data_IF_328263858305
#
_entry.id   IF_328263858305
#
_cell.length_a   1.000
_cell.length_b   1.000
_cell.length_c   1.000
_cell.angle_alpha   90.00
_cell.angle_beta   90.00
_cell.angle_gamma   90.00
#
_symmetry.space_group_name_H-M   'P 1'
#
loop_
_entity.id
_entity.type
_entity.pdbx_description
1 polymer ?
#
# COMPACT_ATOMS: atom_id res chain seq x y z
N UNK A 1 9.70 23.64 -18.06
CA UNK A 1 10.80 23.92 -17.09
C UNK A 1 12.13 24.71 -17.07
N UNK A 2 13.06 23.13 -17.78
CA UNK A 2 14.71 23.68 -17.86
C UNK A 2 14.86 24.77 -18.47
N UNK A 3 14.39 25.04 -19.72
CA UNK A 3 14.44 26.23 -20.32
C UNK A 3 14.27 27.83 -19.51
N UNK A 4 13.15 27.45 -18.84
CA UNK A 4 12.17 28.89 -18.43
C UNK A 4 13.37 29.00 -16.85
N UNK A 5 13.86 28.19 -16.44
CA UNK A 5 14.78 28.39 -15.39
C UNK A 5 16.18 28.92 -15.58
N UNK A 6 16.46 28.11 -16.82
CA UNK A 6 18.55 28.69 -16.92
C UNK A 6 18.08 30.04 -17.46
N UNK A 7 16.67 30.42 -18.49
CA UNK A 7 16.29 32.07 -18.74
C UNK A 7 16.33 33.20 -17.60
N UNK A 8 15.29 32.17 -16.55
CA UNK A 8 15.49 33.42 -15.34
C UNK A 8 17.01 33.48 -14.59
N UNK A 9 17.79 32.63 -14.55
CA UNK A 9 18.92 32.43 -14.01
C UNK A 9 20.11 33.08 -14.74
N UNK A 10 20.27 33.42 -16.40
CA UNK A 10 20.59 34.36 -17.29
C UNK A 10 19.82 35.86 -17.06
N UNK A 11 19.03 35.78 -17.03
CA UNK A 11 18.42 37.33 -16.75
C UNK A 11 18.97 38.00 -15.10
N UNK A 12 18.65 37.01 -14.59
CA UNK A 12 19.49 37.39 -12.98
C UNK A 12 20.68 37.98 -13.00
N UNK A 13 21.50 37.16 -13.78
CA UNK A 13 22.60 37.38 -13.94
C UNK A 13 22.81 38.59 -14.58
N UNK A 14 22.61 38.92 -15.46
CA UNK A 14 22.61 40.06 -16.56
C UNK A 14 22.38 41.59 -15.84
N UNK A 15 20.89 41.25 -14.83
CA UNK A 15 20.63 42.70 -14.13
C UNK A 15 21.74 42.31 -12.78
N UNK A 16 22.08 41.76 -12.39
CA UNK A 16 22.96 41.73 -11.34
C UNK A 16 24.55 42.31 -11.79
N UNK A 17 24.97 41.86 -12.71
CA UNK A 17 26.48 42.29 -13.18
C UNK A 17 25.73 44.32 -13.72
N UNK A 18 24.66 44.19 -14.77
CA UNK A 18 24.33 45.40 -15.05
C UNK A 18 24.42 46.35 -13.84
N UNK A 19 23.76 46.25 -12.72
CA UNK A 19 23.45 47.03 -11.55
C UNK A 19 24.83 47.26 -11.15
N UNK A 20 25.59 46.33 -10.92
CA UNK A 20 27.04 46.49 -9.74
C UNK A 20 28.04 47.19 -11.35
N UNK A 21 27.83 47.26 -12.13
CA UNK A 21 28.22 48.10 -13.13
C UNK A 21 27.94 49.68 -13.08
N UNK A 22 26.86 49.34 -13.02
CA UNK A 22 26.21 51.30 -13.47
C UNK A 22 26.32 51.70 -11.85
N UNK A 23 26.53 51.19 -10.83
CA UNK A 23 26.83 51.34 -9.32
C UNK A 23 28.47 51.66 -9.24
N UNK A 24 29.03 50.91 -9.14
CA UNK A 24 30.94 50.82 -9.05
C UNK A 24 31.33 52.20 -10.08
N UNK A 25 30.71 52.45 -11.47
CA UNK A 25 31.07 53.49 -12.28
C UNK A 25 30.57 55.02 -11.48
N UNK A 26 30.05 54.85 -10.70
CA UNK A 26 29.56 56.19 -10.22
C UNK A 26 30.21 56.03 -8.17
N UNK A 27 30.93 55.50 -7.90
CA UNK A 27 31.66 55.31 -6.88
C UNK A 27 33.14 55.52 -6.95
N UNK A 28 34.09 54.74 -8.01
CA UNK A 28 35.10 54.76 -8.36
C UNK A 28 35.88 55.23 -9.65
N UNK A 29 35.38 56.90 -9.40
CA UNK A 29 35.85 57.49 -10.50
C UNK A 29 37.94 57.74 -10.80
N UNK A 30 38.75 57.30 -9.73
CA UNK A 30 40.28 57.02 -10.48
C UNK A 30 40.33 55.38 -10.22
N UNK A 31 39.42 54.53 -9.87
CA UNK A 31 40.34 53.16 -9.80
C UNK A 31 39.80 51.97 -10.31
N UNK A 32 39.81 52.12 -11.76
CA UNK A 32 38.80 51.18 -12.32
C UNK A 32 39.66 49.66 -11.94
N UNK A 33 40.94 49.68 -12.20
CA UNK A 33 41.33 48.35 -11.75
C UNK A 33 41.13 47.28 -10.55
N UNK A 34 40.96 48.57 -9.44
CA UNK A 34 40.06 47.95 -8.23
C UNK A 34 38.65 47.41 -8.96
N UNK A 35 37.72 48.52 -8.91
CA UNK A 35 36.43 48.20 -9.57
C UNK A 35 35.95 46.80 -10.79
N UNK A 36 37.22 46.36 -11.28
CA UNK A 36 36.64 45.57 -12.38
C UNK A 36 37.80 44.15 -12.13
N UNK A 37 38.25 44.43 -10.84
CA UNK A 37 38.60 43.14 -9.91
C UNK A 37 37.74 42.61 -9.14
N UNK A 38 37.01 43.35 -8.57
CA UNK A 38 35.87 43.38 -7.88
C UNK A 38 34.42 42.73 -8.59
N UNK A 39 33.84 43.23 -9.69
CA UNK A 39 32.79 42.68 -10.69
C UNK A 39 33.54 41.48 -11.18
N UNK A 40 35.02 41.32 -11.66
CA UNK A 40 35.39 39.90 -11.79
C UNK A 40 35.17 38.82 -11.40
N UNK A 41 35.64 39.62 -9.64
CA UNK A 41 35.50 37.72 -9.10
C UNK A 41 33.61 37.77 -8.18
N UNK A 42 33.37 39.00 -8.46
CA UNK A 42 31.74 38.66 -7.90
C UNK A 42 31.08 37.92 -9.20
N UNK A 43 31.39 37.95 -10.23
CA UNK A 43 30.94 37.53 -11.68
C UNK A 43 31.08 35.79 -11.33
N UNK A 44 32.86 36.04 -11.17
CA UNK A 44 32.89 34.23 -10.98
C UNK A 44 32.51 33.24 -9.96
N UNK A 45 32.52 34.22 -8.92
CA UNK A 45 31.81 33.61 -7.54
C UNK A 45 30.48 32.96 -8.28
N UNK A 46 29.73 34.00 -8.42
CA UNK A 46 28.45 34.02 -9.35
C UNK A 46 28.01 32.94 -10.29
N UNK A 47 28.92 32.79 -11.85
CA UNK A 47 29.20 31.20 -12.22
C UNK A 47 29.45 30.19 -11.19
N UNK A 48 30.68 30.06 -10.60
CA UNK A 48 30.90 28.93 -9.71
C UNK A 48 29.80 28.30 -9.15
N UNK A 49 29.01 29.02 -8.38
CA UNK A 49 27.81 28.94 -7.75
C UNK A 49 26.74 27.95 -8.95
N UNK A 50 26.68 28.74 -9.96
CA UNK A 50 25.16 28.38 -10.90
C UNK A 50 25.87 27.07 -11.21
N UNK A 51 27.27 26.72 -11.97
CA UNK A 51 27.80 26.04 -12.12
C UNK A 51 27.56 24.36 -10.87
N UNK A 52 28.16 24.80 -10.33
CA UNK A 52 28.05 23.84 -8.86
C UNK A 52 26.60 23.53 -8.60
N UNK A 53 25.72 24.11 -8.50
CA UNK A 53 24.15 23.89 -8.22
C UNK A 53 23.65 23.26 -9.25
N UNK A 54 24.20 23.52 -10.91
CA UNK A 54 23.04 22.91 -12.00
C UNK A 54 24.08 21.43 -12.27
N UNK A 55 25.26 21.07 -11.45
CA UNK A 55 26.17 19.98 -11.22
C UNK A 55 25.27 19.02 -10.20
N UNK A 56 24.97 19.67 -9.33
CA UNK A 56 24.62 18.76 -8.24
C UNK A 56 23.19 18.45 -8.63
N UNK A 57 22.11 19.18 -9.30
CA UNK A 57 20.78 19.00 -9.71
C UNK A 57 20.78 18.33 -10.65
N UNK A 58 21.81 17.86 -11.98
CA UNK A 58 21.81 17.12 -12.76
C UNK A 58 22.08 15.86 -12.15
N UNK A 59 23.12 15.81 -10.91
CA UNK A 59 23.86 14.65 -10.25
C UNK A 59 22.52 13.81 -9.49
N UNK A 60 21.56 14.87 -8.75
CA UNK A 60 20.36 14.22 -8.28
C UNK A 60 19.48 13.63 -8.54
N UNK A 61 19.12 14.37 -10.12
CA UNK A 61 18.26 13.66 -11.32
C UNK A 61 18.65 12.25 -11.84
N UNK A 62 19.96 12.03 -11.75
CA UNK A 62 20.15 10.71 -12.55
C UNK A 62 20.65 9.72 -11.15
N UNK A 63 20.53 9.88 -9.83
CA UNK A 63 20.41 9.01 -8.58
C UNK A 63 18.99 8.83 -8.55
N UNK A 64 17.97 9.71 -8.91
CA UNK A 64 16.49 9.82 -8.60
C UNK A 64 16.20 8.31 -9.98
N UNK A 65 16.80 8.64 -11.13
CA UNK A 65 16.48 7.59 -12.01
C UNK A 65 17.00 6.20 -12.08
N UNK A 66 18.05 6.54 -11.27
CA UNK A 66 18.98 5.09 -11.14
C UNK A 66 17.95 4.36 -10.10
N UNK A 67 17.27 4.92 -8.92
CA UNK A 67 16.81 4.29 -7.92
C UNK A 67 15.25 3.96 -8.85
N UNK A 68 14.67 4.63 -9.55
CA UNK A 68 13.49 4.26 -9.91
C UNK A 68 13.46 2.95 -11.13
N UNK A 69 14.60 2.86 -11.92
CA UNK A 69 14.85 1.92 -12.82
C UNK A 69 15.00 0.72 -11.60
N UNK A 70 15.79 0.88 -10.41
CA UNK A 70 16.61 0.33 -9.43
C UNK A 70 14.89 -0.23 -8.95
N UNK A 71 14.10 -0.01 -8.62
CA UNK A 71 12.63 -0.50 -8.00
C UNK A 71 11.80 -0.76 -8.78
N UNK A 72 11.64 -0.08 -10.40
CA UNK A 72 10.82 -0.92 -11.32
C UNK A 72 11.48 -2.36 -11.67
N UNK A 73 12.58 -2.39 -11.47
CA UNK A 73 13.64 -4.13 -11.75
C UNK A 73 12.81 -4.74 -10.72
N UNK A 74 13.09 -4.46 -9.38
CA UNK A 74 12.46 -5.15 -8.10
C UNK A 74 11.25 -5.78 -8.16
N UNK A 75 10.71 -5.05 -8.52
CA UNK A 75 8.65 -4.98 -8.55
C UNK A 75 8.37 -5.75 -9.39
N UNK A 76 9.33 -5.75 -11.05
CA UNK A 76 9.10 -6.25 -11.88
C UNK A 76 9.64 -8.06 -11.84
N UNK A 77 10.52 -8.77 -11.03
CA UNK A 77 11.01 -9.41 -10.20
C UNK A 77 9.94 -10.10 -9.49
N UNK A 78 9.19 -9.52 -8.87
CA UNK A 78 7.96 -9.90 -8.09
C UNK A 78 6.91 -10.64 -8.41
N UNK A 79 6.80 -10.24 -9.45
CA UNK A 79 6.10 -10.70 -11.12
C UNK A 79 6.66 -12.16 -11.29
N UNK A 80 7.82 -12.29 -11.20
CA UNK A 80 8.61 -13.25 -11.12
C UNK A 80 7.98 -15.14 -10.94
N UNK A 81 7.34 -15.72 -11.83
CA UNK A 81 7.29 -17.19 -11.61
C UNK A 81 8.12 -17.97 -10.70
N UNK A 82 9.40 -17.65 -10.49
CA UNK A 82 10.33 -18.37 -10.12
C UNK A 82 10.01 -17.38 -8.26
N UNK A 83 9.91 -18.09 -7.32
CA UNK A 83 10.19 -18.04 -6.04
C UNK A 83 11.49 -17.22 -5.39
N UNK A 84 12.18 -17.55 -5.72
CA UNK A 84 13.66 -17.38 -5.78
C UNK A 84 13.76 -15.66 -5.79
N UNK A 85 13.20 -15.66 -7.46
CA UNK A 85 13.66 -14.35 -7.33
C UNK A 85 12.56 -13.42 -6.71
N UNK A 86 10.98 -13.73 -6.43
CA UNK A 86 10.29 -12.67 -5.62
C UNK A 86 10.99 -12.49 -3.94
N UNK A 87 11.56 -14.08 -3.77
CA UNK A 87 11.78 -13.89 -2.08
C UNK A 87 13.27 -12.87 -2.62
N UNK A 88 13.98 -12.78 -3.35
CA UNK A 88 15.33 -11.81 -3.55
C UNK A 88 14.60 -10.30 -3.90
N UNK A 89 14.05 -10.11 -4.25
CA UNK A 89 13.70 -8.56 -4.90
C UNK A 89 12.69 -7.94 -3.60
N UNK A 90 11.92 -8.92 -2.81
CA UNK A 90 11.30 -8.53 -1.66
C UNK A 90 12.45 -8.18 -0.04
N UNK A 91 12.97 -8.81 -0.23
CA UNK A 91 13.81 -8.85 1.03
C UNK A 91 15.07 -7.43 0.35
N UNK A 92 15.44 -7.13 -1.12
CA UNK A 92 16.06 -6.07 -1.30
C UNK A 92 15.15 -4.70 -1.64
N UNK A 93 14.20 -4.74 -1.56
CA UNK A 93 13.21 -3.42 -1.10
C UNK A 93 12.68 -3.62 0.42
N UNK A 94 12.85 -4.43 0.98
CA UNK A 94 13.15 -3.86 2.55
C UNK A 94 14.04 -3.89 3.08
N UNK A 95 15.01 -4.47 2.76
CA UNK A 95 16.58 -3.39 2.69
C UNK A 95 16.46 -2.07 2.94
N UNK A 96 16.16 -1.35 1.62
CA UNK A 96 15.79 -0.40 1.04
C UNK A 96 14.67 0.76 1.36
N UNK A 97 13.94 0.23 2.78
CA UNK A 97 12.47 0.59 3.27
C UNK A 97 11.82 0.67 1.94
N UNK A 98 11.71 0.12 0.74
CA UNK A 98 11.34 0.94 -0.27
C UNK A 98 9.60 -0.21 0.11
N UNK A 99 9.70 -0.99 0.56
CA UNK A 99 8.07 -1.70 0.85
C UNK A 99 7.16 -0.48 1.38
N UNK A 100 7.25 -0.04 2.66
CA UNK A 100 6.92 0.68 3.55
C UNK A 100 6.82 2.35 2.92
N UNK A 101 7.56 2.53 1.80
CA UNK A 101 7.86 3.86 1.31
C UNK A 101 7.20 3.91 -0.33
N UNK A 102 5.82 3.11 -0.33
CA UNK A 102 5.23 2.83 -1.72
C UNK A 102 6.19 2.81 -2.57
N UNK A 103 6.39 1.45 -2.44
CA UNK A 103 7.41 1.12 -3.59
C UNK A 103 5.97 0.36 -4.58
N UNK A 104 4.86 0.06 -3.98
CA UNK A 104 4.10 -1.14 -4.43
C UNK A 104 2.86 -0.31 -4.58
N UNK A 105 2.76 1.00 -4.28
CA UNK A 105 1.74 1.84 -4.28
C UNK A 105 1.64 1.85 -6.05
N UNK A 106 -0.15 1.90 -6.64
CA UNK A 106 -0.37 1.82 -7.71
C UNK A 106 0.65 0.73 -8.72
N UNK A 107 0.86 -0.46 -8.20
CA UNK A 107 1.75 -0.78 -9.08
C UNK A 107 0.64 -2.41 -9.55
N UNK A 108 0.94 -2.54 -10.54
CA UNK A 108 0.66 -4.28 -11.10
C UNK A 108 1.18 -5.34 -10.59
N UNK A 109 0.44 -6.01 -9.71
CA UNK A 109 1.27 -7.76 -9.52
C UNK A 109 0.22 -8.67 -9.27
N UNK A 110 -0.57 -8.13 -10.75
CA UNK A 110 -1.56 -9.24 -10.81
C UNK A 110 -0.60 -10.23 -11.12
N UNK A 111 -1.06 -11.42 -11.18
CA UNK A 111 -1.29 -12.97 -11.28
C UNK A 111 0.31 -12.89 -10.62
N UNK A 112 0.65 -12.01 -9.93
CA UNK A 112 2.09 -12.31 -9.07
C UNK A 112 2.12 -13.85 -8.42
N UNK A 113 3.22 -14.31 -8.25
CA UNK A 113 3.48 -15.69 -7.52
C UNK A 113 4.09 -15.39 -6.08
N UNK A 114 3.24 -14.81 -5.09
CA UNK A 114 3.44 -14.28 -3.64
C UNK A 114 3.04 -15.17 -2.32
N UNK A 115 3.44 -16.81 -2.72
CA UNK A 115 3.64 -17.57 -1.77
C UNK A 115 4.75 -17.57 -0.73
N UNK A 116 4.14 -17.32 0.12
CA UNK A 116 5.13 -17.02 1.66
C UNK A 116 5.70 -16.09 1.71
N UNK A 117 5.05 -14.97 0.82
CA UNK A 117 6.01 -13.56 0.51
C UNK A 117 5.72 -12.88 1.68
N UNK A 118 6.59 -12.44 2.11
CA UNK A 118 6.86 -11.25 3.51
C UNK A 118 6.56 -9.90 2.91
N UNK A 119 5.74 -9.44 3.23
CA UNK A 119 4.84 -8.28 3.15
C UNK A 119 4.37 -7.13 4.44
N UNK A 120 4.60 -7.75 5.75
CA UNK A 120 4.57 -6.88 6.75
C UNK A 120 5.54 -5.77 6.13
N UNK A 121 3.96 -4.92 6.60
CA UNK A 121 3.95 -3.36 6.89
C UNK A 121 3.91 -2.72 5.08
N UNK A 122 3.84 -3.25 4.35
CA UNK A 122 3.79 -3.08 2.94
C UNK A 122 2.72 -2.07 2.32
N UNK A 123 2.76 -0.87 1.87
CA UNK A 123 2.47 -0.15 1.25
C UNK A 123 2.13 -0.67 0.15
N UNK A 124 1.10 -0.99 -0.22
CA UNK A 124 -0.18 -1.98 -1.55
C UNK A 124 -1.46 -1.25 -1.49
N UNK A 125 -1.24 0.40 -1.24
CA UNK A 125 -2.61 1.54 -1.82
C UNK A 125 -2.57 1.25 -2.83
N UNK A 126 -3.56 0.74 -3.61
CA UNK A 126 -4.03 0.90 -4.46
C UNK A 126 -3.32 -0.09 -5.98
N UNK A 127 -3.12 -1.07 -5.05
CA UNK A 127 -2.06 -1.67 -6.06
C UNK A 127 -2.86 -2.89 -6.64
N UNK A 128 -2.52 -3.41 -8.04
CA UNK A 128 -3.26 -4.52 -8.57
C UNK A 128 -3.02 -5.82 -8.17
N UNK A 129 -3.29 -6.93 -7.57
CA UNK A 129 -3.29 -8.42 -7.12
C UNK A 129 -4.51 -8.64 -7.67
N UNK A 130 -4.69 -8.73 -8.48
CA UNK A 130 -5.93 -9.67 -9.14
C UNK A 130 -5.48 -10.66 -9.35
N UNK A 131 -6.02 -12.07 -8.93
CA UNK A 131 -5.56 -13.66 -9.35
C UNK A 131 -3.97 -13.64 -9.13
N UNK A 132 -3.60 -12.84 -8.00
CA UNK A 132 -2.13 -13.21 -7.36
C UNK A 132 -2.05 -14.34 -6.22
N UNK A 133 -1.30 -15.46 -6.50
CA UNK A 133 -1.22 -16.16 -5.04
C UNK A 133 -0.29 -15.48 -4.05
N UNK A 134 -1.21 -15.41 -2.62
CA UNK A 134 -0.73 -14.91 -1.58
C UNK A 134 -0.53 -16.51 -0.32
N UNK A 135 -0.70 -17.39 -0.97
CA UNK A 135 -1.28 -18.37 0.13
C UNK A 135 0.15 -18.44 1.00
N UNK A 136 -0.41 -18.59 2.51
CA UNK A 136 0.91 -18.81 3.24
C UNK A 136 1.29 -16.85 3.52
N UNK A 137 1.26 -15.93 2.76
CA UNK A 137 1.90 -14.91 2.67
C UNK A 137 1.47 -13.75 4.31
N UNK A 138 2.68 -12.96 4.56
CA UNK A 138 2.42 -12.09 5.59
C UNK A 138 2.04 -10.53 5.29
N UNK A 139 0.78 -10.65 5.54
CA UNK A 139 0.47 -8.91 5.60
C UNK A 139 0.08 -8.60 6.76
N UNK A 140 0.88 -8.79 7.86
CA UNK A 140 0.67 -8.18 9.04
C UNK A 140 0.81 -6.43 8.87
N UNK A 141 0.08 -5.46 9.29
CA UNK A 141 -0.16 -4.44 9.52
C UNK A 141 -0.01 -3.67 7.94
N UNK A 142 -0.30 -4.46 7.11
CA UNK A 142 0.11 -3.78 5.51
C UNK A 142 -1.37 -3.09 4.80
N UNK A 143 -0.86 -1.85 3.94
CA UNK A 143 -1.86 -0.88 3.90
C UNK A 143 -2.42 -1.35 3.01
N UNK A 144 -3.60 -2.07 1.95
CA UNK A 144 -4.39 -2.48 0.85
C UNK A 144 -5.31 -1.56 0.62
N UNK A 145 -5.90 -0.57 1.26
CA UNK A 145 -6.53 0.54 0.87
C UNK A 145 -7.02 0.40 -0.62
N UNK A 146 -7.94 0.56 -1.30
CA UNK A 146 -8.84 0.43 -2.53
C UNK A 146 -7.72 -0.61 -3.02
N UNK A 147 -7.18 -1.15 -2.75
CA UNK A 147 -6.21 -2.61 -3.59
C UNK A 147 -7.97 -3.84 -4.37
N UNK A 148 -6.51 -4.08 -5.51
CA UNK A 148 -7.77 -4.64 -6.65
C UNK A 148 -7.04 -6.44 -6.10
N UNK A 149 -7.97 -7.19 -5.42
CA UNK A 149 -7.96 -8.17 -4.83
C UNK A 149 -8.57 -9.46 -5.89
N UNK A 150 -9.63 -8.90 -6.72
CA UNK A 150 -10.37 -9.92 -6.97
C UNK A 150 -9.86 -11.22 -7.74
N UNK A 151 -10.35 -12.51 -7.10
CA UNK A 151 -9.72 -13.78 -7.95
C UNK A 151 -8.41 -14.37 -7.13
N UNK A 152 -7.88 -13.51 -6.18
CA UNK A 152 -6.45 -13.37 -5.51
C UNK A 152 -6.99 -14.92 -4.55
N UNK A 153 -5.98 -15.48 -4.47
CA UNK A 153 -5.90 -16.61 -3.46
C UNK A 153 -4.97 -16.45 -2.31
N UNK A 154 -5.21 -16.30 -0.94
CA UNK A 154 -4.84 -16.40 -0.24
C UNK A 154 -5.05 -17.00 0.84
N UNK A 155 -5.20 -18.32 0.78
CA UNK A 155 -5.31 -19.52 1.67
C UNK A 155 -4.11 -19.16 3.10
N UNK A 156 -4.31 -18.83 4.19
CA UNK A 156 -3.67 -18.94 5.13
C UNK A 156 -2.99 -18.32 5.69
N UNK A 157 -3.05 -16.85 4.70
CA UNK A 157 -2.23 -15.37 4.49
C UNK A 157 -2.76 -14.93 6.28
N UNK A 158 -1.45 -13.98 6.57
CA UNK A 158 -1.46 -13.90 7.47
C UNK A 158 -1.49 -12.04 7.54
N UNK A 159 -3.53 -11.35 7.66
CA UNK A 159 -3.64 -10.52 7.74
C UNK A 159 -4.06 -9.59 8.71
N UNK A 160 -3.36 -10.02 9.60
CA UNK A 160 -3.67 -9.58 11.00
C UNK A 160 -3.67 -7.80 11.14
N UNK A 161 -4.14 -7.06 11.43
CA UNK A 161 -3.99 -5.50 11.79
C UNK A 161 -3.89 -4.63 10.01
N UNK A 162 -4.28 -5.45 9.16
CA UNK A 162 -4.33 -4.70 8.00
C UNK A 162 -5.20 -3.84 8.01
N UNK A 163 -5.20 -2.90 6.94
CA UNK A 163 -6.06 -2.18 6.48
C UNK A 163 -6.64 -2.11 5.03
N UNK A 164 -7.81 -2.90 4.51
CA UNK A 164 -8.51 -3.37 3.88
C UNK A 164 -9.55 -2.48 3.24
N UNK A 165 -9.84 -1.38 3.84
CA UNK A 165 -10.35 -0.11 2.99
C UNK A 165 -10.94 -0.17 2.19
N UNK A 166 -12.02 -0.44 1.14
CA UNK A 166 -12.22 -0.22 0.12
C UNK A 166 -11.68 -1.08 -0.71
N UNK A 167 -11.30 -1.97 -0.73
CA UNK A 167 -10.54 -2.96 -1.55
C UNK A 167 -11.68 -4.17 -1.99
N UNK A 168 -11.24 -4.31 -3.28
CA UNK A 168 -12.28 -5.15 -4.02
C UNK A 168 -11.45 -6.87 -3.66
N UNK A 169 -11.99 -7.87 -2.96
CA UNK A 169 -12.30 -9.11 -2.58
C UNK A 169 -12.79 -9.77 -3.53
N UNK A 170 -13.29 -9.02 -4.61
CA UNK A 170 -14.62 -10.04 -4.90
C UNK A 170 -13.72 -11.45 -5.53
N UNK A 171 -14.86 -12.55 -5.48
CA UNK A 171 -14.15 -14.00 -5.52
C UNK A 171 -12.91 -14.18 -4.95
N UNK A 172 -12.14 -13.41 -4.04
CA UNK A 172 -11.28 -14.42 -3.32
C UNK A 172 -11.43 -15.28 -2.67
N UNK A 173 -10.43 -16.27 -2.80
CA UNK A 173 -10.63 -17.83 -1.93
C UNK A 173 -9.40 -17.36 -0.41
N UNK A 174 -9.86 -16.85 0.55
CA UNK A 174 -9.51 -16.58 1.79
C UNK A 174 -9.84 -17.05 2.55
N UNK A 175 -9.53 -18.83 2.34
CA UNK A 175 -10.22 -19.72 3.65
C UNK A 175 -9.13 -19.59 4.12
N UNK A 176 -9.25 -20.10 6.00
CA UNK A 176 -8.27 -19.92 6.90
C UNK A 176 -7.39 -18.93 6.91
N UNK A 177 -7.85 -17.47 6.01
CA UNK A 177 -7.04 -16.51 6.17
C UNK A 177 -7.18 -15.25 8.01
N UNK A 178 -6.45 -15.23 8.30
CA UNK A 178 -6.08 -14.67 9.47
C UNK A 178 -6.60 -13.17 9.38
N UNK A 179 -7.47 -12.38 9.58
CA UNK A 179 -8.11 -11.12 9.56
C UNK A 179 -8.16 -10.53 10.62
N UNK A 180 -7.47 -11.13 11.36
CA UNK A 180 -8.24 -10.14 13.00
C UNK A 180 -7.49 -9.25 13.04
N UNK A 181 -8.80 -8.26 13.72
CA UNK A 181 -8.59 -6.95 13.76
C UNK A 181 -8.25 -6.02 12.49
N UNK A 182 -8.25 -6.76 11.43
CA UNK A 182 -8.57 -6.24 9.80
C UNK A 182 -9.32 -4.69 9.76
N UNK A 183 -8.99 -4.18 9.14
CA UNK A 183 -9.78 -2.68 8.51
C UNK A 183 -11.04 -3.07 7.17
N UNK A 184 -11.82 -3.67 7.44
CA UNK A 184 -12.73 -3.74 6.36
C UNK A 184 -13.64 -3.17 5.70
N UNK A 185 -13.37 -1.75 5.87
CA UNK A 185 -14.63 -0.39 5.73
C UNK A 185 -15.05 -0.36 4.40
N UNK A 186 -16.12 -0.90 3.92
CA UNK A 186 -16.62 -0.68 2.45
C UNK A 186 -16.17 -1.12 1.48
N UNK A 187 -15.62 -2.75 2.05
CA UNK A 187 -14.26 -3.65 1.01
C UNK A 187 -15.99 -4.25 0.31
N UNK A 188 -15.74 -4.66 -0.70
CA UNK A 188 -16.14 -5.47 -1.81
C UNK A 188 -15.87 -6.83 -1.66
N UNK A 189 -16.73 -8.05 -0.74
CA UNK A 189 -16.26 -9.12 -0.57
C UNK A 189 -17.22 -10.37 -1.16
N UNK A 190 -18.00 -9.80 -2.65
CA UNK A 190 -18.90 -10.54 -3.14
C UNK A 190 -18.50 -12.15 -3.79
N UNK A 191 -19.31 -12.89 -2.91
CA UNK A 191 -18.54 -14.02 -3.49
C UNK A 191 -17.29 -14.95 -2.95
N UNK A 192 -16.91 -13.89 -1.91
CA UNK A 192 -15.58 -13.95 -1.03
C UNK A 192 -15.92 -16.04 -0.86
N UNK A 193 -14.81 -16.46 -0.75
CA UNK A 193 -14.81 -17.91 0.02
C UNK A 193 -13.97 -17.43 1.48
N UNK A 194 -14.30 -17.44 2.57
CA UNK A 194 -13.82 -17.21 3.62
C UNK A 194 -14.20 -18.20 4.60
N UNK A 195 -14.46 -19.51 4.56
CA UNK A 195 -14.47 -20.39 5.24
C UNK A 195 -13.19 -20.51 6.17
N UNK A 196 -13.83 -21.05 7.53
CA UNK A 196 -12.87 -20.92 8.80
C UNK A 196 -11.72 -19.33 8.48
N UNK A 197 -12.05 -18.40 8.50
CA UNK A 197 -11.51 -17.09 8.57
C UNK A 197 -11.49 -16.86 10.23
N UNK A 198 -10.27 -16.14 10.39
CA UNK A 198 -10.44 -15.67 11.90
C UNK A 198 -10.38 -13.92 12.12
N UNK A 199 -11.69 -13.27 11.77
CA UNK A 199 -12.30 -12.30 11.58
C UNK A 199 -12.51 -11.73 12.92
N UNK A 200 -12.00 -11.98 13.59
CA UNK A 200 -12.08 -11.48 15.26
C UNK A 200 -11.47 -10.27 15.45
N UNK A 201 -12.51 -9.20 16.13
CA UNK A 201 -12.11 -8.12 16.43
C UNK A 201 -11.99 -7.38 15.03
N UNK A 202 -12.42 -8.05 13.77
CA UNK A 202 -12.31 -6.89 12.63
C UNK A 202 -13.85 -5.84 12.16
N UNK A 203 -12.95 -4.96 11.39
CA UNK A 203 -14.13 -3.87 10.92
C UNK A 203 -14.81 -3.66 9.60
N UNK A 204 -15.99 -4.37 9.77
CA UNK A 204 -17.00 -4.49 8.44
C UNK A 204 -18.12 -3.51 7.93
N UNK A 205 -18.14 -2.78 8.68
CA UNK A 205 -18.96 -1.50 8.60
C UNK A 205 -18.90 -0.93 6.90
N UNK A 206 -19.81 -1.33 6.48
CA UNK A 206 -20.38 -0.94 4.74
C UNK A 206 -19.54 -2.01 4.13
N UNK A 207 -18.97 -3.34 4.31
CA UNK A 207 -18.81 -4.02 3.59
C UNK A 207 -19.45 -4.87 3.03
N UNK A 208 -19.22 -5.28 1.74
CA UNK A 208 -20.67 -6.24 0.65
C UNK A 208 -20.31 -7.78 1.11
N UNK A 209 -21.39 -8.58 1.56
CA UNK A 209 -20.72 -9.86 2.19
C UNK A 209 -21.43 -10.96 0.97
N UNK A 210 -22.24 -9.90 0.13
CA UNK A 210 -23.18 -11.02 -0.75
C UNK A 210 -22.91 -12.05 -1.48
N UNK A 211 -23.13 -12.63 -1.58
CA UNK A 211 -23.02 -14.83 -1.98
C UNK A 211 -21.60 -14.74 -1.25
N UNK A 212 -21.29 -13.92 -0.20
CA UNK A 212 -19.67 -14.27 0.44
C UNK A 212 -19.81 -16.15 1.77
N UNK A 213 -19.02 -17.24 1.63
CA UNK A 213 -18.99 -18.15 2.18
C UNK A 213 -18.37 -17.74 3.60
N UNK A 214 -18.86 -17.94 4.70
CA UNK A 214 -18.51 -17.69 5.90
C UNK A 214 -18.44 -18.98 6.60
N UNK A 215 -18.46 -19.85 6.17
CA UNK A 215 -18.71 -20.93 6.89
C UNK A 215 -17.44 -21.30 7.80
N UNK A 216 -17.91 -21.74 9.24
CA UNK A 216 -16.75 -21.87 9.80
C UNK A 216 -15.98 -20.63 10.38
N UNK A 217 -16.17 -19.37 10.09
CA UNK A 217 -15.24 -17.89 10.37
C UNK A 217 -15.77 -17.63 11.57
N UNK A 218 -14.64 -16.85 12.77
CA UNK A 218 -14.35 -16.51 13.73
C UNK A 218 -14.94 -14.95 13.00
N UNK A 219 -16.31 -14.44 14.26
CA UNK A 219 -16.68 -13.30 13.60
C UNK A 219 -16.27 -12.34 15.19
N UNK A 220 -15.80 -13.02 16.07
CA UNK A 220 -15.84 -12.52 17.91
C UNK A 220 -15.49 -10.90 17.25
N UNK A 221 -16.54 -10.43 17.85
CA UNK A 221 -16.33 -8.36 18.51
C UNK A 221 -16.42 -8.07 16.93
N UNK A 222 -16.65 -9.15 15.92
CA UNK A 222 -16.37 -7.98 14.44
C UNK A 222 -17.81 -6.85 14.01
N UNK A 223 -17.02 -5.98 13.72
CA UNK A 223 -18.26 -4.51 13.58
C UNK A 223 -19.02 -4.66 12.64
N UNK A 224 -20.37 -5.52 12.32
CA UNK A 224 -21.40 -5.40 11.13
C UNK A 224 -22.09 -4.48 10.69
N UNK A 225 -21.49 -3.50 11.18
CA UNK A 225 -22.81 -2.03 11.20
C UNK A 225 -22.85 -1.60 9.35
N UNK A 226 -24.22 -1.78 9.14
CA UNK A 226 -24.19 -1.49 7.48
C UNK A 226 -23.83 -2.33 6.80
N UNK A 227 -23.44 -3.76 6.78
CA UNK A 227 -22.51 -4.91 6.16
C UNK A 227 -23.62 -5.11 5.17
N UNK A 228 -23.48 -5.44 4.23
CA UNK A 228 -24.21 -6.00 2.98
C UNK A 228 -24.63 -7.54 2.97
N UNK A 229 -25.49 -8.33 2.96
CA UNK A 229 -26.02 -9.78 3.47
C UNK A 229 -26.98 -10.28 1.96
N UNK A 230 -27.10 -10.78 1.78
CA UNK A 230 -28.01 -11.77 0.93
C UNK A 230 -28.81 -13.36 1.22
N UNK A 231 -29.45 -13.95 0.35
CA UNK A 231 -29.79 -15.05 0.98
C UNK A 231 -28.96 -16.64 0.12
N UNK A 232 -28.33 -15.63 -0.52
CA UNK A 232 -26.76 -16.57 -1.58
C UNK A 232 -25.94 -16.41 -0.18
N UNK A 233 -25.56 -16.11 1.08
CA UNK A 233 -24.62 -15.56 2.23
C UNK A 233 -24.59 -17.08 3.45
N UNK A 234 -23.82 -17.56 3.09
CA UNK A 234 -23.40 -18.50 4.12
C UNK A 234 -23.05 -17.81 5.33
N UNK A 235 -23.92 -18.05 6.51
CA UNK A 235 -23.00 -17.82 7.72
C UNK A 235 -21.95 -18.70 8.45
N UNK A 236 -21.86 -18.21 9.50
CA UNK A 236 -20.96 -18.97 10.09
C UNK A 236 -20.96 -20.68 10.62
N UNK A 237 -22.62 -20.48 10.60
CA UNK A 237 -22.85 -21.75 11.43
C UNK A 237 -23.76 -22.76 9.99
N UNK A 238 -23.08 -21.83 8.97
CA UNK A 238 -23.68 -23.18 7.26
C UNK A 238 -24.87 -22.67 7.35
N UNK A 239 -25.56 -21.84 7.66
CA UNK A 239 -26.83 -21.39 7.62
C UNK A 239 -26.66 -20.62 6.66
N UNK A 240 -28.01 -20.47 5.86
CA UNK A 240 -28.01 -19.46 5.07
C UNK A 240 -28.88 -17.73 5.52
N UNK A 241 -28.01 -16.41 5.19
CA UNK A 241 -28.77 -15.33 6.06
C UNK A 241 -30.36 -15.27 5.09
N UNK A 242 -31.04 -14.90 5.71
CA UNK A 242 -32.11 -14.30 6.14
C UNK A 242 -32.53 -12.78 6.90
N UNK A 243 -33.45 -11.96 6.30
CA UNK A 243 -33.88 -10.92 7.10
C UNK A 243 -34.17 -10.81 8.27
N UNK A 244 -34.19 -12.72 8.71
CA UNK A 244 -34.32 -12.77 10.27
C UNK A 244 -33.12 -13.30 11.36
N UNK A 245 -32.44 -13.08 10.40
CA UNK A 245 -31.12 -13.95 10.83
C UNK A 245 -30.25 -12.91 11.99
N UNK A 246 -30.20 -13.58 13.52
CA UNK A 246 -29.62 -12.97 14.35
C UNK A 246 -27.87 -12.89 14.01
N UNK A 247 -27.33 -11.86 14.00
CA UNK A 247 -25.93 -11.70 13.71
C UNK A 247 -25.24 -11.66 14.56
N UNK A 248 -26.00 -11.27 16.14
CA UNK A 248 -25.21 -10.55 16.89
C UNK A 248 -24.65 -11.72 17.64
N UNK A 249 -25.52 -13.34 17.63
CA UNK A 249 -25.38 -14.28 18.17
C UNK A 249 -23.47 -14.34 17.39
N UNK A 250 -22.86 -14.35 16.85
CA UNK A 250 -21.73 -14.68 15.59
C UNK A 250 -20.48 -13.28 16.10
N UNK A 251 -21.31 -12.34 17.07
CA UNK A 251 -20.42 -11.08 16.93
C UNK A 251 -19.93 -10.53 18.54
N UNK A 252 -21.24 -10.99 19.17
CA UNK A 252 -21.08 -10.62 20.72
C UNK A 252 -21.14 -11.47 21.94
N UNK A 253 -19.94 -12.04 22.25
CA UNK A 253 -19.13 -12.94 23.22
C UNK A 253 -20.37 -12.97 24.30
N UNK A 254 -21.60 -12.08 25.02
CA UNK A 254 -22.28 -11.87 25.91
C UNK A 254 -23.31 -12.93 25.39
N UNK A 255 -23.71 -13.13 24.10
CA UNK A 255 -24.60 -13.68 23.40
C UNK A 255 -25.36 -15.55 23.97
N UNK A 256 -26.43 -15.57 24.32
CA UNK A 256 -26.78 -16.83 25.05
C UNK A 256 -26.05 -17.78 23.69
N UNK A 257 -26.29 -17.70 22.57
CA UNK A 257 -25.86 -18.48 21.82
C UNK A 257 -24.77 -18.49 21.12
N UNK A 258 -23.98 -17.40 21.49
CA UNK A 258 -22.58 -17.27 21.09
C UNK A 258 -22.06 -18.20 19.93
N UNK A 259 -22.08 -18.18 18.78
CA UNK A 259 -21.14 -19.11 18.07
C UNK A 259 -20.35 -18.83 18.06
N UNK A 260 -19.00 -19.88 17.97
CA UNK A 260 -17.71 -20.02 18.07
C UNK A 260 -17.05 -21.34 17.91
N UNK A 261 -16.22 -21.69 16.91
CA UNK A 261 -15.95 -23.16 16.29
C UNK A 261 -14.83 -23.83 17.45
N UNK A 262 -13.74 -22.41 18.17
CA UNK A 262 -12.83 -23.46 19.58
C UNK A 262 -14.02 -23.51 20.63
N UNK A 263 -15.18 -23.72 20.70
CA UNK A 263 -15.80 -23.21 22.23
C UNK A 263 -16.63 -24.46 21.77
N UNK A 264 -15.85 -25.19 22.78
CA UNK A 264 -17.08 -26.54 23.43
C UNK A 264 -18.27 -26.67 24.09
N UNK A 265 -18.71 -25.13 24.19
CA UNK A 265 -20.43 -25.15 24.31
C UNK A 265 -20.69 -24.10 23.66
N UNK A 266 -20.79 -23.63 22.71
CA UNK A 266 -21.53 -22.96 21.41
C UNK A 266 -21.61 -23.98 20.01
N UNK A 267 -22.84 -23.66 19.70
CA UNK A 267 -23.33 -24.02 18.84
C UNK A 267 -22.45 -24.44 17.65
N UNK A 268 -21.76 -24.25 17.90
CA UNK A 268 -20.76 -24.68 16.28
C UNK A 268 -19.97 -26.02 16.59
N UNK A 269 -19.70 -26.11 17.80
CA UNK A 269 -18.77 -27.41 17.92
C UNK A 269 -19.92 -28.87 17.67
N UNK A 270 -21.19 -28.75 17.95
CA UNK A 270 -22.14 -29.67 17.50
C UNK A 270 -22.13 -29.77 16.19
N UNK A 271 -22.21 -28.81 15.60
CA UNK A 271 -22.04 -28.98 13.82
C UNK A 271 -21.00 -29.53 13.04
N UNK A 272 -19.37 -29.45 14.06
CA UNK A 272 -18.27 -30.36 13.73
C UNK A 272 -18.21 -31.87 14.35
N UNK A 273 -19.01 -31.98 15.05
CA UNK A 273 -19.23 -33.54 15.47
C UNK A 273 -20.30 -34.32 14.88
N UNK A 274 -20.77 -33.78 13.68
CA UNK A 274 -21.97 -34.30 12.97
C UNK A 274 -21.35 -34.42 11.58
N UNK A 275 -20.20 -34.02 11.04
CA UNK A 275 -19.49 -34.45 10.00
C UNK A 275 -18.48 -35.32 9.75
#
# INVERSE_FOLDING_TARGET
>A
MRRDLLAVQIIACIVVTTIAVIWGAWIFQPDLKGFFANLYAEGLGAFATIFIVERMLQHDEIRKRRQAHKRRHLVANMCSDDPIETSHALRKLRQLGWLTEGALHNVSLAHANLREADLHEADLYHTNLRRALLDDAILINADLRRSLLAHARMHGTQCTLADLRHANLIRVDAQRTNLRSANLVGATLRHAQLQHADMTDSDLQGANLIGANLQGADLARADLRGTQFDVSTILPDGSRWTSDSDLDRFTDPRHPAFWRSDNPRSPAHEIEMAC
#
